data_IF_716071279961
#
_entry.id   IF_716071279961
#
_cell.length_a   1.000
_cell.length_b   1.000
_cell.length_c   1.000
_cell.angle_alpha   90.00
_cell.angle_beta   90.00
_cell.angle_gamma   90.00
#
_symmetry.space_group_name_H-M   'P 1'
#
loop_
_entity.id
_entity.type
_entity.pdbx_description
1 polymer ?
#
# COMPACT_ATOMS: atom_id res chain seq x y z
N UNK A 1 36.62 2.89 -9.13
CA UNK A 1 35.52 2.18 -8.17
C UNK A 1 33.83 2.48 -8.75
N UNK A 2 33.35 1.73 -9.25
CA UNK A 2 31.99 1.92 -8.98
C UNK A 2 31.32 1.74 -7.63
N UNK A 3 30.36 3.16 -7.60
CA UNK A 3 30.08 2.82 -5.96
C UNK A 3 28.85 1.70 -6.06
N UNK A 4 28.87 1.07 -4.29
CA UNK A 4 28.69 0.24 -4.51
C UNK A 4 26.51 0.32 -3.84
N UNK A 5 26.42 1.15 -4.39
CA UNK A 5 25.18 1.35 -4.68
C UNK A 5 24.53 0.92 -5.88
N UNK A 6 25.58 1.31 -6.74
CA UNK A 6 25.32 0.67 -8.56
C UNK A 6 24.79 -0.32 -8.51
N UNK A 7 25.34 -1.72 -7.67
CA UNK A 7 25.33 -2.80 -7.79
C UNK A 7 24.00 -3.48 -7.65
N UNK A 8 23.46 -2.97 -6.25
CA UNK A 8 21.95 -3.39 -5.85
C UNK A 8 21.05 -2.68 -6.39
N UNK A 9 21.05 -1.76 -7.08
CA UNK A 9 19.92 -0.65 -7.86
C UNK A 9 20.09 -1.77 -9.27
N UNK A 10 21.23 -2.12 -9.97
CA UNK A 10 21.68 -2.23 -10.90
C UNK A 10 21.08 -4.51 -11.04
N UNK A 11 21.02 -4.70 -9.54
CA UNK A 11 20.97 -6.49 -9.69
C UNK A 11 19.29 -6.14 -9.52
N UNK A 12 18.78 -5.29 -8.77
CA UNK A 12 17.43 -5.14 -8.73
C UNK A 12 15.95 -4.85 -9.88
N UNK A 13 17.27 -4.34 -10.83
CA UNK A 13 16.84 -3.26 -12.40
C UNK A 13 17.19 -4.28 -13.27
N UNK A 14 17.95 -5.27 -13.13
CA UNK A 14 18.52 -6.21 -14.26
C UNK A 14 17.18 -7.39 -14.38
N UNK A 15 16.35 -7.17 -15.63
CA UNK A 15 15.47 -7.77 -15.86
C UNK A 15 15.72 -9.98 -15.95
N UNK A 16 17.05 -10.01 -15.50
CA UNK A 16 17.28 -11.26 -15.39
C UNK A 16 17.01 -11.25 -13.40
N UNK A 17 17.69 -11.07 -13.19
CA UNK A 17 17.88 -11.17 -11.88
C UNK A 17 16.35 -10.73 -10.91
N UNK A 18 15.76 -9.26 -11.36
CA UNK A 18 14.14 -9.28 -10.41
C UNK A 18 13.51 -10.17 -10.78
N UNK A 19 13.31 -11.10 -11.54
CA UNK A 19 12.18 -11.84 -11.06
C UNK A 19 12.97 -13.22 -10.54
N UNK A 20 13.55 -13.53 -10.48
CA UNK A 20 14.56 -15.10 -9.68
C UNK A 20 14.04 -14.20 -7.95
N UNK A 21 14.51 -12.62 -7.93
CA UNK A 21 14.61 -12.44 -6.49
C UNK A 21 13.08 -12.13 -6.15
N UNK A 22 12.05 -11.71 -6.92
CA UNK A 22 10.56 -11.95 -6.64
C UNK A 22 9.84 -13.41 -5.97
N UNK A 23 10.41 -14.37 -7.16
CA UNK A 23 10.26 -15.77 -6.59
C UNK A 23 10.77 -15.89 -5.36
N UNK A 24 11.96 -15.60 -5.10
CA UNK A 24 12.42 -15.64 -3.94
C UNK A 24 11.33 -15.22 -2.55
N UNK A 25 10.69 -14.05 -2.95
CA UNK A 25 10.45 -12.95 -1.60
C UNK A 25 9.06 -13.75 -1.72
N UNK A 26 8.48 -14.10 -2.80
CA UNK A 26 7.29 -15.30 -2.57
C UNK A 26 7.39 -16.44 -1.88
N UNK A 27 8.33 -16.92 -1.71
CA UNK A 27 8.24 -17.79 -1.24
C UNK A 27 8.57 -18.11 0.47
N UNK A 28 8.50 -16.74 1.28
CA UNK A 28 8.74 -16.43 2.40
C UNK A 28 6.85 -16.49 2.96
N UNK A 29 6.04 -15.92 2.21
CA UNK A 29 4.53 -16.22 2.84
C UNK A 29 4.05 -17.92 2.97
N UNK A 30 4.63 -18.35 1.95
CA UNK A 30 4.38 -19.94 2.07
C UNK A 30 5.01 -20.66 3.17
N UNK A 31 6.01 -20.25 3.52
CA UNK A 31 6.85 -21.10 4.75
C UNK A 31 5.73 -20.69 6.57
N UNK A 32 5.52 -19.85 5.73
CA UNK A 32 4.57 -19.59 7.24
C UNK A 32 3.49 -20.24 7.08
N UNK A 33 2.00 -20.08 5.85
CA UNK A 33 1.26 -21.52 5.52
C UNK A 33 1.49 -22.65 6.40
N UNK A 34 2.95 -23.26 5.77
CA UNK A 34 3.82 -24.27 6.45
C UNK A 34 3.54 -24.84 7.76
N UNK A 35 4.09 -23.66 8.30
CA UNK A 35 4.52 -23.89 9.92
C UNK A 35 3.59 -23.22 10.98
N UNK A 36 3.00 -22.27 10.63
CA UNK A 36 1.76 -21.57 11.36
C UNK A 36 0.24 -22.69 12.32
N UNK A 37 0.77 -24.03 11.30
CA UNK A 37 -0.33 -25.19 11.58
C UNK A 37 -0.13 -25.60 13.07
N UNK A 38 1.38 -25.86 13.69
CA UNK A 38 1.49 -26.56 15.17
C UNK A 38 1.02 -26.26 16.19
N UNK A 39 -0.35 -25.28 16.25
CA UNK A 39 -0.65 -25.20 17.37
C UNK A 39 -1.74 -26.10 18.22
N UNK A 40 -1.40 -26.20 19.03
CA UNK A 40 -2.15 -27.39 20.25
C UNK A 40 -3.37 -27.14 20.15
N UNK A 41 -4.73 -27.70 19.44
CA UNK A 41 -5.96 -27.84 19.94
C UNK A 41 -6.38 -29.47 19.92
N UNK A 42 -6.72 -29.79 21.24
CA UNK A 42 -7.12 -31.13 21.52
C UNK A 42 -8.58 -31.43 20.61
N UNK A 43 -8.51 -31.67 19.59
CA UNK A 43 -9.74 -32.31 18.67
C UNK A 43 -9.68 -33.88 18.64
N UNK A 44 -10.57 -34.74 18.82
CA UNK A 44 -10.30 -35.86 18.39
C UNK A 44 -10.20 -35.90 16.21
N UNK A 45 -8.90 -37.42 16.17
CA UNK A 45 -8.27 -37.38 15.05
C UNK A 45 -9.31 -37.37 13.74
N UNK A 46 -10.63 -37.86 13.67
CA UNK A 46 -11.63 -37.17 12.47
C UNK A 46 -12.20 -35.88 12.15
N UNK A 47 -11.70 -35.11 13.66
CA UNK A 47 -12.72 -33.41 13.13
C UNK A 47 -11.18 -32.90 12.96
N UNK A 48 -10.11 -33.20 13.56
CA UNK A 48 -8.81 -32.76 13.10
C UNK A 48 -8.40 -32.38 11.83
N UNK A 49 -9.03 -33.85 10.91
CA UNK A 49 -8.64 -34.15 9.54
C UNK A 49 -9.69 -33.55 8.39
N UNK A 50 -11.27 -33.68 8.80
CA UNK A 50 -12.26 -32.40 8.22
C UNK A 50 -12.18 -31.23 8.23
N UNK A 51 -11.56 -30.78 9.88
CA UNK A 51 -11.00 -29.11 9.70
C UNK A 51 -10.12 -28.81 9.48
N UNK A 52 -9.00 -29.14 9.15
CA UNK A 52 -7.57 -29.04 8.93
C UNK A 52 -8.06 -29.13 7.10
N UNK A 53 -8.73 -29.64 6.11
CA UNK A 53 -9.05 -29.61 4.85
C UNK A 53 -9.99 -28.23 4.87
N UNK A 54 -10.73 -28.12 5.52
CA UNK A 54 -11.39 -27.16 5.49
C UNK A 54 -10.84 -25.36 5.38
N UNK A 55 -9.89 -25.45 6.65
CA UNK A 55 -9.29 -24.50 7.16
C UNK A 55 -7.71 -23.93 6.25
N UNK A 56 -7.37 -24.99 5.57
CA UNK A 56 -6.09 -25.08 4.54
C UNK A 56 -6.56 -24.67 3.17
N UNK A 57 -7.61 -24.97 2.41
CA UNK A 57 -8.73 -24.43 1.72
C UNK A 57 -8.95 -22.94 1.86
N UNK A 58 -9.32 -22.76 3.06
CA UNK A 58 -9.90 -21.28 3.12
C UNK A 58 -8.19 -20.28 2.88
N UNK A 59 -7.63 -20.72 3.84
CA UNK A 59 -5.62 -20.14 4.23
C UNK A 59 -5.45 -20.08 2.58
N UNK A 60 -4.93 -21.05 2.01
CA UNK A 60 -4.98 -21.06 0.31
C UNK A 60 -5.50 -19.55 -0.58
N UNK A 61 -6.60 -20.06 -0.08
CA UNK A 61 -7.25 -19.19 -1.21
C UNK A 61 -7.33 -17.92 -0.65
N UNK A 62 -6.95 -17.45 0.46
CA UNK A 62 -6.85 -15.67 1.01
C UNK A 62 -5.51 -15.70 0.58
N UNK A 63 -4.55 -16.52 0.37
CA UNK A 63 -3.21 -16.21 0.29
C UNK A 63 -3.14 -15.83 -0.98
N UNK A 64 -3.75 -17.00 -2.14
CA UNK A 64 -4.02 -16.60 -3.69
C UNK A 64 -4.81 -15.14 -3.77
N UNK A 65 -5.69 -14.91 -2.74
CA UNK A 65 -6.60 -13.57 -3.37
C UNK A 65 -5.30 -11.95 -2.81
N UNK A 66 -4.54 -12.20 -1.57
CA UNK A 66 -2.95 -11.21 -1.29
C UNK A 66 -2.37 -11.39 -1.94
N UNK A 67 -1.41 -12.87 -3.06
CA UNK A 67 -0.73 -12.37 -4.06
C UNK A 67 -1.52 -11.77 -5.41
N UNK A 68 -2.44 -12.04 -5.89
CA UNK A 68 -2.71 -11.33 -6.99
C UNK A 68 -2.86 -10.29 -6.71
N UNK A 69 -3.61 -9.38 -5.50
CA UNK A 69 -3.44 -7.84 -5.25
C UNK A 69 -1.93 -7.53 -5.18
N UNK A 70 -0.83 -7.99 -4.65
CA UNK A 70 0.18 -7.88 -4.60
C UNK A 70 0.90 -7.45 -5.89
N UNK A 71 1.19 -8.60 -6.68
CA UNK A 71 1.12 -8.97 -8.09
C UNK A 71 0.59 -7.76 -8.84
N UNK A 72 -0.38 -7.68 -8.68
CA UNK A 72 -1.19 -6.66 -9.63
C UNK A 72 -0.66 -5.15 -8.76
N UNK A 73 -0.22 -5.26 -7.86
CA UNK A 73 -0.02 -3.82 -7.60
C UNK A 73 1.41 -3.36 -7.51
N UNK A 74 1.99 -3.91 -7.87
CA UNK A 74 3.61 -4.23 -8.33
C UNK A 74 3.99 -3.63 -9.50
N UNK A 75 2.60 -4.25 -10.61
CA UNK A 75 2.42 -4.31 -11.83
C UNK A 75 1.79 -2.67 -12.25
N UNK A 76 0.81 -2.27 -11.67
CA UNK A 76 0.82 -0.97 -11.67
C UNK A 76 1.60 0.45 -11.03
N UNK A 77 2.40 0.12 -10.20
CA UNK A 77 3.71 0.78 -10.00
C UNK A 77 4.72 0.61 -10.53
N UNK A 78 5.14 -0.10 -11.54
CA UNK A 78 6.21 -0.52 -12.66
C UNK A 78 4.96 0.87 -13.21
N UNK A 79 4.10 0.31 -13.99
CA UNK A 79 3.27 1.30 -15.10
C UNK A 79 3.09 2.47 -14.92
N UNK A 80 2.89 3.12 -13.32
CA UNK A 80 3.05 4.69 -13.02
C UNK A 80 4.46 5.11 -13.43
N UNK A 81 5.27 4.01 -12.85
CA UNK A 81 6.81 4.61 -12.57
C UNK A 81 7.55 4.86 -14.30
N UNK A 82 7.34 4.04 -14.82
CA UNK A 82 7.59 4.04 -16.49
C UNK A 82 6.66 5.54 -17.39
N UNK A 83 5.16 5.04 -16.78
CA UNK A 83 4.78 6.58 -17.89
C UNK A 83 4.60 7.60 -17.60
N UNK A 84 5.05 8.06 -16.14
CA UNK A 84 5.82 9.49 -15.66
C UNK A 84 6.89 9.69 -15.30
N UNK A 85 7.31 8.73 -15.79
CA UNK A 85 8.69 8.45 -15.64
C UNK A 85 9.46 9.55 -14.15
N UNK A 86 8.99 8.90 -13.14
CA UNK A 86 9.16 9.20 -11.82
C UNK A 86 10.54 8.91 -11.27
N UNK A 87 10.94 7.98 -11.65
CA UNK A 87 12.78 7.40 -11.37
C UNK A 87 13.76 8.32 -11.84
N UNK A 88 13.23 9.55 -13.42
CA UNK A 88 14.09 9.62 -14.31
C UNK A 88 14.98 8.61 -14.87
N UNK A 89 14.96 7.15 -14.79
CA UNK A 89 15.36 6.07 -14.87
C UNK A 89 14.35 4.91 -15.43
N UNK A 90 14.48 3.81 -16.12
CA UNK A 90 13.91 2.47 -15.82
C UNK A 90 13.88 1.81 -15.07
N UNK A 91 13.82 1.71 -14.11
CA UNK A 91 13.78 0.77 -12.63
C UNK A 91 12.50 -0.37 -12.07
N UNK A 92 12.88 -1.29 -11.38
CA UNK A 92 11.68 -2.10 -10.91
C UNK A 92 12.07 -1.99 -9.30
N UNK A 93 12.79 -0.95 -8.62
CA UNK A 93 13.37 -0.89 -7.28
C UNK A 93 12.02 -0.48 -6.39
N UNK A 94 10.88 0.33 -7.03
CA UNK A 94 10.33 0.48 -5.77
C UNK A 94 9.20 -1.18 -5.97
N UNK A 95 8.58 -1.34 -6.57
CA UNK A 95 7.93 -2.73 -7.08
C UNK A 95 8.80 -3.72 -6.07
N UNK A 96 10.31 -4.03 -6.34
CA UNK A 96 10.98 -5.04 -5.95
C UNK A 96 10.72 -4.76 -4.34
N UNK A 97 10.96 -3.80 -3.90
CA UNK A 97 10.67 -3.05 -2.61
C UNK A 97 9.24 -3.01 -2.00
N UNK A 98 8.08 -2.77 -2.82
CA UNK A 98 6.62 -2.94 -2.18
C UNK A 98 6.40 -4.71 -2.29
N UNK A 99 6.94 -5.63 -2.90
CA UNK A 99 6.68 -6.50 -2.74
C UNK A 99 7.35 -7.63 -1.91
N UNK A 100 8.84 -6.93 -1.49
CA UNK A 100 9.73 -7.12 0.17
C UNK A 100 9.08 -6.85 1.32
N UNK A 101 8.35 -5.80 1.58
CA UNK A 101 7.57 -5.43 2.79
C UNK A 101 6.85 -5.81 2.64
N UNK A 102 5.71 -6.62 1.72
CA UNK A 102 4.56 -7.18 1.90
C UNK A 102 4.48 -8.72 2.32
N UNK A 103 5.45 -9.20 1.61
CA UNK A 103 6.38 -10.62 2.26
C UNK A 103 6.76 -11.13 3.15
N UNK A 104 7.10 -9.84 3.93
CA UNK A 104 7.80 -10.07 5.43
C UNK A 104 6.65 -9.65 6.09
N UNK A 105 5.37 -9.56 5.89
CA UNK A 105 4.28 -9.65 6.65
C UNK A 105 3.41 -10.95 7.08
N UNK A 106 4.28 -11.81 8.11
CA UNK A 106 3.32 -13.00 8.34
C UNK A 106 1.91 -13.07 7.96
N UNK A 107 1.09 -12.26 9.54
CA UNK A 107 -0.22 -12.01 8.95
C UNK A 107 -1.31 -12.30 8.12
N UNK A 108 -0.19 -11.25 6.45
CA UNK A 108 -1.08 -11.71 5.46
C UNK A 108 -1.19 -12.58 5.16
N UNK A 109 -0.44 -13.77 5.21
CA UNK A 109 -1.05 -15.18 4.88
C UNK A 109 -2.05 -15.70 5.15
N UNK A 110 -2.37 -15.53 6.60
CA UNK A 110 -3.90 -15.96 7.61
C UNK A 110 -4.83 -15.18 7.44
N UNK A 111 -4.95 -13.76 7.64
CA UNK A 111 -6.01 -13.09 8.09
C UNK A 111 -6.38 -12.17 6.41
N UNK A 112 -7.69 -12.00 6.04
CA UNK A 112 -8.03 -11.24 5.17
C UNK A 112 -7.86 -9.66 5.32
N UNK A 113 -6.81 -9.29 4.92
CA UNK A 113 -6.12 -8.17 4.80
C UNK A 113 -6.76 -7.07 3.77
N UNK A 114 -7.98 -5.85 4.38
CA UNK A 114 -8.45 -5.12 3.53
C UNK A 114 -7.56 -4.08 2.60
N UNK A 115 -6.56 -3.22 3.38
CA UNK A 115 -5.47 -2.71 2.72
C UNK A 115 -4.84 -2.80 1.63
N UNK A 116 -4.77 -4.53 1.45
CA UNK A 116 -3.84 -4.92 0.26
C UNK A 116 -4.44 -5.10 -0.70
N UNK A 117 -6.28 -5.56 -0.84
CA UNK A 117 -6.89 -5.41 -1.63
C UNK A 117 -6.99 -4.19 -2.10
N UNK A 118 -6.98 -2.91 -1.64
CA UNK A 118 -7.36 -1.02 -1.90
C UNK A 118 -6.08 -1.05 -2.14
N UNK A 119 -4.65 -1.04 -2.16
CA UNK A 119 -3.32 -1.37 -2.63
C UNK A 119 -3.76 -0.60 -4.11
N UNK A 120 -3.44 -1.92 -5.38
CA UNK A 120 -3.68 -1.25 -6.33
C UNK A 120 -4.71 -0.11 -6.91
N UNK A 121 -6.07 -0.08 -6.24
CA UNK A 121 -6.41 1.25 -6.09
C UNK A 121 -5.84 2.35 -5.99
N UNK A 122 -5.32 2.71 -4.81
CA UNK A 122 -4.08 3.35 -4.31
C UNK A 122 -3.44 4.01 -5.63
N UNK A 123 -2.56 2.69 -6.07
CA UNK A 123 -1.93 2.89 -7.24
C UNK A 123 -2.73 3.70 -8.60
N UNK A 124 -3.82 3.18 -9.11
CA UNK A 124 -4.52 3.40 -9.91
C UNK A 124 -5.02 5.04 -9.27
N UNK A 125 -5.22 5.32 -8.29
CA UNK A 125 -5.66 6.72 -7.99
C UNK A 125 -4.03 7.45 -8.39
N UNK A 126 -3.31 7.22 -7.69
CA UNK A 126 -1.78 7.69 -8.58
C UNK A 126 -1.58 7.91 -9.77
N UNK A 127 -1.69 6.78 -10.64
CA UNK A 127 -1.88 6.95 -11.78
C UNK A 127 -2.58 7.85 -12.36
N UNK A 128 -4.15 7.99 -11.78
CA UNK A 128 -4.83 9.09 -12.57
C UNK A 128 -4.39 10.79 -12.00
N UNK A 129 -4.38 10.94 -10.72
CA UNK A 129 -3.57 12.33 -9.94
C UNK A 129 -2.48 12.38 -10.97
N UNK A 130 -1.59 11.92 -11.01
CA UNK A 130 -0.38 12.21 -11.77
C UNK A 130 -0.42 12.36 -13.66
N UNK A 131 -1.64 12.12 -14.26
CA UNK A 131 -1.58 12.34 -15.67
C UNK A 131 -2.66 13.53 -15.59
N UNK A 132 -3.32 14.25 -14.74
CA UNK A 132 -3.84 15.59 -14.59
C UNK A 132 -3.12 16.83 -14.90
N UNK A 133 -1.15 16.39 -14.64
CA UNK A 133 -0.15 17.26 -14.64
C UNK A 133 -0.99 17.85 -16.00
N UNK A 134 -0.64 19.19 -15.95
CA UNK A 134 -0.84 20.25 -16.81
C UNK A 134 -1.70 20.11 -18.43
N UNK A 135 -3.06 18.72 -17.83
CA UNK A 135 -3.60 18.84 -18.29
C UNK A 135 -5.32 18.31 -18.53
N UNK A 136 -6.26 18.69 -19.13
CA UNK A 136 -7.83 19.08 -18.14
C UNK A 136 -8.37 18.19 -17.53
N UNK A 137 -7.85 18.13 -16.21
CA UNK A 137 -8.49 16.99 -15.25
C UNK A 137 -9.44 16.66 -14.45
N UNK A 138 -10.78 16.89 -15.51
CA UNK A 138 -12.40 16.66 -15.00
C UNK A 138 -12.79 15.07 -15.20
N UNK A 139 -12.12 14.54 -16.31
CA UNK A 139 -12.03 12.84 -16.16
C UNK A 139 -11.62 12.30 -15.22
N UNK A 140 -10.13 12.41 -14.75
CA UNK A 140 -9.21 12.18 -13.36
C UNK A 140 -10.02 12.31 -12.37
N UNK A 141 -10.74 13.84 -12.10
CA UNK A 141 -11.31 13.92 -11.07
C UNK A 141 -12.49 13.49 -10.64
N UNK A 142 -13.12 12.85 -11.25
CA UNK A 142 -14.23 12.23 -11.14
C UNK A 142 -13.92 10.75 -11.04
N UNK A 143 -13.06 10.56 -12.05
CA UNK A 143 -12.53 8.64 -11.67
C UNK A 143 -11.60 8.57 -10.07
N UNK A 144 -10.91 9.53 -9.58
CA UNK A 144 -10.74 9.71 -8.28
C UNK A 144 -11.43 9.54 -7.36
N UNK A 145 -12.55 10.17 -7.41
CA UNK A 145 -13.54 10.44 -6.50
C UNK A 145 -14.82 8.96 -6.47
N UNK A 146 -15.01 8.59 -7.97
CA UNK A 146 -15.42 7.37 -8.09
C UNK A 146 -14.66 6.08 -7.32
N UNK A 147 -13.30 6.10 -7.27
CA UNK A 147 -12.61 4.98 -7.36
C UNK A 147 -12.59 5.25 -5.36
N UNK A 148 -12.23 6.08 -4.89
CA UNK A 148 -12.06 6.49 -3.55
C UNK A 148 -13.39 6.01 -2.93
N UNK A 149 -14.31 6.81 -3.16
CA UNK A 149 -15.99 6.41 -2.71
C UNK A 149 -16.25 4.99 -2.91
N UNK A 150 -15.99 4.11 -3.95
CA UNK A 150 -16.20 2.69 -4.14
C UNK A 150 -14.99 1.94 -3.19
N UNK A 151 -13.80 2.03 -2.89
CA UNK A 151 -13.12 1.72 -1.92
C UNK A 151 -13.90 1.98 -0.72
N UNK A 152 -14.39 3.27 -0.46
CA UNK A 152 -15.01 3.15 0.77
C UNK A 152 -16.22 2.40 1.05
N UNK A 153 -17.02 1.98 0.23
CA UNK A 153 -17.99 1.17 0.91
C UNK A 153 -17.38 -0.23 0.97
N UNK A 154 -15.93 -0.83 0.96
CA UNK A 154 -15.46 -1.72 1.16
C UNK A 154 -14.88 -1.30 2.26
N UNK A 155 -14.39 -0.19 2.62
CA UNK A 155 -13.40 0.20 3.68
C UNK A 155 -14.13 1.47 3.60
N UNK A 156 -14.44 1.86 4.99
CA UNK A 156 -15.33 3.50 5.43
C UNK A 156 -14.16 4.36 5.08
N UNK A 157 -13.14 3.91 6.06
CA UNK A 157 -11.66 4.70 6.17
C UNK A 157 -10.94 5.32 4.99
N UNK A 158 -11.43 4.44 3.93
CA UNK A 158 -10.87 4.85 2.59
C UNK A 158 -11.09 5.91 2.06
N UNK A 159 -12.36 6.16 2.49
CA UNK A 159 -13.25 7.80 1.92
C UNK A 159 -12.43 8.70 2.32
N UNK A 160 -11.73 8.99 3.26
CA UNK A 160 -11.00 9.97 3.88
C UNK A 160 -9.88 10.35 2.98
N UNK A 161 -8.93 9.72 2.07
CA UNK A 161 -8.47 9.76 0.98
C UNK A 161 -8.80 10.72 -0.02
N UNK A 162 -10.48 11.00 -0.13
CA UNK A 162 -10.94 12.07 -0.96
C UNK A 162 -10.38 13.30 -0.88
N UNK A 163 -9.83 14.00 1.03
CA UNK A 163 -9.37 14.83 0.80
C UNK A 163 -7.80 15.39 0.51
N UNK A 164 -7.11 14.60 0.24
CA UNK A 164 -5.53 14.40 0.17
C UNK A 164 -5.43 14.21 -1.07
N UNK A 165 -6.56 13.45 -1.98
CA UNK A 165 -6.49 13.49 -3.80
C UNK A 165 -7.27 14.61 -3.94
N UNK A 166 -8.07 15.32 -3.38
CA UNK A 166 -8.35 16.72 -3.81
C UNK A 166 -7.77 17.53 -3.35
N UNK A 167 -6.65 17.44 -2.62
CA UNK A 167 -5.60 18.44 -2.47
C UNK A 167 -4.71 18.15 -3.34
N UNK A 168 -4.08 16.90 -3.66
CA UNK A 168 -3.35 16.50 -5.05
C UNK A 168 -3.80 16.99 -6.54
N UNK A 169 -5.00 17.63 -6.56
CA UNK A 169 -5.33 18.14 -7.55
C UNK A 169 -5.31 19.44 -7.84
N UNK A 170 -5.06 20.54 -6.62
CA UNK A 170 -4.46 21.48 -6.43
C UNK A 170 -3.17 21.71 -6.68
N UNK A 171 -2.35 20.67 -6.13
CA UNK A 171 -0.85 21.00 -6.15
C UNK A 171 -0.61 20.06 -8.11
N UNK A 172 -1.27 19.84 -8.71
CA UNK A 172 -1.54 19.62 -10.20
C UNK A 172 -1.81 20.94 -10.97
N UNK A 173 -2.03 21.80 -9.87
CA UNK A 173 -2.76 22.57 -10.98
C UNK A 173 -3.96 22.55 -11.98
N UNK A 174 -4.84 21.89 -11.23
CA UNK A 174 -6.00 20.90 -12.28
C UNK A 174 -7.44 21.42 -11.62
N UNK A 175 -7.31 22.14 -10.26
CA UNK A 175 -8.22 22.42 -9.33
C UNK A 175 -9.45 23.93 -9.86
N UNK A 176 -10.32 23.45 -10.49
CA UNK A 176 -11.26 23.95 -10.82
C UNK A 176 -12.46 24.05 -10.39
N UNK A 177 -13.54 24.57 -10.93
CA UNK A 177 -14.70 24.50 -10.20
C UNK A 177 -15.68 23.27 -10.75
N UNK A 178 -15.13 22.95 -12.09
CA UNK A 178 -15.50 21.90 -13.25
C UNK A 178 -14.66 20.85 -12.42
N UNK A 179 -13.80 20.44 -12.21
CA UNK A 179 -12.82 19.35 -11.03
C UNK A 179 -13.37 18.99 -10.48
N UNK A 180 -13.62 19.98 -9.28
CA UNK A 180 -14.61 19.66 -7.74
C UNK A 180 -15.80 19.15 -7.69
N UNK A 181 -16.44 19.95 -9.21
CA UNK A 181 -17.67 19.07 -9.25
C UNK A 181 -17.57 18.30 -9.72
N UNK A 182 -17.04 17.12 -10.59
CA UNK A 182 -16.40 16.38 -11.43
C UNK A 182 -16.12 15.29 -10.19
N UNK A 183 -15.14 15.85 -8.91
CA UNK A 183 -14.80 14.90 -8.43
C UNK A 183 -15.82 14.37 -7.27
N UNK A 184 -16.81 15.48 -7.02
CA UNK A 184 -17.70 14.79 -5.99
C UNK A 184 -19.20 14.11 -6.64
N UNK A 185 -19.49 14.36 -7.89
CA UNK A 185 -20.09 13.46 -8.72
C UNK A 185 -19.48 12.22 -8.64
N UNK A 186 -18.45 11.75 -8.96
CA UNK A 186 -17.50 10.98 -8.59
C UNK A 186 -17.97 10.69 -7.27
N UNK A 187 -17.66 10.91 -6.45
CA UNK A 187 -18.02 10.48 -5.10
C UNK A 187 -19.24 10.09 -5.14
N UNK A 188 -20.34 10.26 -5.46
CA UNK A 188 -21.89 10.51 -5.20
C UNK A 188 -22.40 9.05 -6.09
N UNK A 189 -21.35 9.16 -6.88
CA UNK A 189 -21.98 7.64 -8.38
C UNK A 189 -22.20 6.14 -7.10
N UNK A 190 -20.95 5.93 -6.80
CA UNK A 190 -21.01 4.68 -6.11
C UNK A 190 -21.93 4.77 -4.86
N UNK A 191 -22.33 5.75 -3.88
CA UNK A 191 -23.06 5.46 -2.97
C UNK A 191 -24.61 5.68 -3.71
N UNK A 192 -24.66 6.40 -4.62
CA UNK A 192 -26.34 6.16 -5.16
C UNK A 192 -26.43 4.86 -5.89
N UNK A 193 -25.82 4.22 -6.19
CA UNK A 193 -25.53 2.98 -6.97
C UNK A 193 -26.09 1.94 -5.87
N UNK A 194 -25.23 1.75 -4.79
CA UNK A 194 -25.13 1.10 -3.77
C UNK A 194 -26.64 1.30 -2.69
N UNK A 195 -27.47 2.82 -3.13
CA UNK A 195 -28.45 2.77 -2.22
C UNK A 195 -29.83 2.01 -3.39
N UNK A 196 -29.54 2.50 -4.60
CA UNK A 196 -30.34 2.14 -5.64
C UNK A 196 -30.49 0.19 -5.61
N UNK A 197 -29.25 -0.58 -5.18
CA UNK A 197 -29.51 -1.76 -4.98
C UNK A 197 -30.40 -2.08 -3.57
N UNK A 198 -29.64 -1.48 -2.55
CA UNK A 198 -30.25 -1.72 -1.59
C UNK A 198 -31.84 -1.59 -1.80
N UNK A 199 -32.76 -0.57 -2.49
CA UNK A 199 -34.32 -0.37 -2.65
C UNK A 199 -34.86 -1.37 -3.50
N UNK A 200 -33.89 -1.79 -4.58
CA UNK A 200 -34.07 -3.25 -5.72
C UNK A 200 -34.30 -4.54 -4.88
N UNK A 201 -33.68 -4.90 -3.80
CA UNK A 201 -33.87 -6.11 -3.45
C UNK A 201 -34.27 -6.38 -2.04
N UNK A 202 -34.24 -4.62 -1.72
CA UNK A 202 -34.85 -4.71 -0.67
C UNK A 202 -34.05 -5.23 0.71
N UNK A 203 -32.79 -4.77 0.85
CA UNK A 203 -32.16 -4.86 1.42
C UNK A 203 -32.11 -3.18 2.61
N UNK A 204 -31.74 -3.38 3.69
CA UNK A 204 -31.28 -3.09 4.63
C UNK A 204 -29.99 -2.18 4.21
N UNK A 205 -29.71 -0.58 4.33
CA UNK A 205 -27.99 -0.31 4.37
C UNK A 205 -27.19 -0.38 5.90
N UNK A 206 -26.88 -1.85 5.64
CA UNK A 206 -26.15 -1.75 6.76
C UNK A 206 -24.56 -1.46 6.54
N UNK A 207 -24.43 -0.02 6.71
CA UNK A 207 -23.09 0.90 6.84
C UNK A 207 -21.96 0.97 7.79
N UNK A 208 -21.01 -0.15 7.74
CA UNK A 208 -20.54 0.05 8.97
C UNK A 208 -19.68 1.06 9.57
N UNK A 209 -20.77 2.10 10.38
CA UNK A 209 -20.37 3.09 11.02
C UNK A 209 -19.62 3.25 11.60
N UNK A 210 -19.46 2.34 12.63
CA UNK A 210 -17.95 1.85 13.36
C UNK A 210 -16.71 2.18 13.12
N UNK A 211 -16.19 1.71 11.40
CA UNK A 211 -15.19 1.99 11.19
C UNK A 211 -14.87 3.74 10.65
N UNK A 212 -15.51 4.54 10.12
CA UNK A 212 -15.52 5.50 10.69
C UNK A 212 -14.71 6.59 11.82
N UNK A 213 -15.04 6.49 12.73
CA UNK A 213 -14.84 7.23 14.01
C UNK A 213 -15.31 6.52 15.03
N UNK A 214 -14.63 5.43 15.34
CA UNK A 214 -14.36 4.34 17.19
C UNK A 214 -13.26 5.70 17.51
N UNK A 215 -13.73 6.02 19.23
CA UNK A 215 -12.58 6.23 20.37
C UNK A 215 -11.92 5.57 20.55
N UNK A 216 -10.96 5.89 20.69
CA UNK A 216 -9.49 5.60 21.50
C UNK A 216 -10.02 4.59 23.07
N UNK A 217 -10.44 3.35 22.43
CA UNK A 217 -10.51 2.23 23.34
C UNK A 217 -8.99 1.37 23.36
N UNK A 218 -8.52 1.94 24.19
CA UNK A 218 -6.86 1.10 24.11
C UNK A 218 -7.36 -0.13 25.02
N UNK A 219 -7.80 -1.15 24.44
CA UNK A 219 -7.42 -2.84 24.94
C UNK A 219 -5.74 -2.68 24.30
N UNK A 220 -4.81 -2.55 25.09
CA UNK A 220 -3.28 -2.97 24.78
C UNK A 220 -2.98 -2.81 23.19
N UNK A 221 -2.40 -1.80 22.54
CA UNK A 221 -1.79 -1.41 21.45
C UNK A 221 -0.56 -2.67 21.44
N UNK A 222 0.08 -3.29 22.60
CA UNK A 222 1.27 -4.58 22.69
C UNK A 222 0.45 -5.68 22.08
N UNK A 223 -1.00 -5.81 21.85
CA UNK A 223 -1.93 -7.24 21.72
C UNK A 223 -1.45 -7.37 20.02
N UNK A 224 -1.73 -6.32 19.48
CA UNK A 224 -1.41 -5.67 17.65
C UNK A 224 -0.13 -6.51 17.29
N UNK A 225 0.03 -7.68 16.93
CA UNK A 225 1.28 -8.22 16.56
C UNK A 225 1.63 -7.73 15.32
N UNK A 226 1.47 -6.80 14.73
CA UNK A 226 1.81 -6.13 13.56
C UNK A 226 2.11 -4.80 14.17
N UNK A 227 2.14 -4.04 15.28
CA UNK A 227 2.38 -2.46 15.59
C UNK A 227 3.86 -2.61 14.85
N UNK A 228 4.71 -3.72 15.13
CA UNK A 228 6.16 -3.48 15.05
C UNK A 228 6.85 -2.67 13.56
N UNK A 229 5.84 -3.68 12.74
CA UNK A 229 5.92 -3.57 11.14
C UNK A 229 5.47 -1.88 10.98
N UNK A 230 4.32 -1.87 11.38
CA UNK A 230 4.02 -0.44 11.24
C UNK A 230 4.87 0.96 11.43
N UNK A 231 5.46 0.72 13.14
CA UNK A 231 6.14 1.76 13.48
C UNK A 231 7.60 1.81 12.73
N UNK A 232 7.87 0.41 12.42
CA UNK A 232 9.09 0.27 10.99
C UNK A 232 9.04 1.66 9.80
N UNK A 233 7.90 0.82 9.49
CA UNK A 233 7.34 1.59 8.23
C UNK A 233 7.42 2.84 8.06
N UNK A 234 6.23 3.52 9.14
CA UNK A 234 6.27 5.23 9.35
C UNK A 234 7.54 5.40 9.52
N UNK A 235 8.71 5.16 10.55
CA UNK A 235 10.02 5.64 10.59
C UNK A 235 10.75 5.79 9.01
N UNK A 236 11.12 4.76 8.55
CA UNK A 236 11.52 4.80 7.25
C UNK A 236 10.89 5.32 6.10
N UNK A 237 9.26 5.27 6.29
CA UNK A 237 8.76 6.30 5.22
C UNK A 237 8.99 7.80 5.91
N UNK A 238 9.17 8.55 7.12
CA UNK A 238 9.40 9.73 7.08
C UNK A 238 10.75 9.95 6.77
N UNK A 239 11.93 9.17 7.03
CA UNK A 239 13.23 9.01 6.44
C UNK A 239 13.28 9.14 5.20
N UNK A 240 12.63 8.41 4.18
CA UNK A 240 12.97 8.53 2.55
C UNK A 240 12.04 9.72 2.41
N UNK A 241 10.63 9.91 3.19
CA UNK A 241 9.96 10.94 2.21
C UNK A 241 10.72 12.80 2.79
N UNK A 242 11.39 12.64 3.48
CA UNK A 242 11.74 13.75 4.34
C UNK A 242 13.21 14.11 2.88
N UNK A 243 14.22 12.78 2.91
CA UNK A 243 15.62 12.38 2.28
C UNK A 243 15.30 12.98 0.31
N UNK A 244 14.08 12.54 0.27
CA UNK A 244 13.46 12.58 -1.04
C UNK A 244 13.15 14.14 -1.19
N UNK A 245 12.57 14.78 -0.90
CA UNK A 245 12.24 16.25 -0.68
C UNK A 245 13.53 17.12 -0.71
N UNK A 246 14.39 16.95 0.14
CA UNK A 246 15.42 17.62 0.04
C UNK A 246 16.49 16.95 -1.45
N UNK A 247 16.55 15.98 -2.19
CA UNK A 247 17.49 15.55 -3.02
C UNK A 247 16.80 16.20 -4.34
N UNK A 248 14.92 16.49 -4.13
CA UNK A 248 14.65 16.99 -5.58
C UNK A 248 14.61 18.53 -5.83
N UNK A 249 14.98 19.01 -4.95
CA UNK A 249 14.83 21.02 -5.57
C UNK A 249 15.81 20.90 -7.08
N UNK A 250 16.09 20.09 -7.13
CA UNK A 250 16.92 20.23 -8.98
C UNK A 250 16.62 19.57 -9.85
N UNK A 251 15.06 19.00 -9.42
CA UNK A 251 14.71 18.09 -10.73
C UNK A 251 13.32 18.58 -11.37
N UNK A 252 12.98 17.98 -12.46
CA UNK A 252 11.34 18.63 -13.06
C UNK A 252 10.38 19.14 -12.19
N UNK A 253 9.53 19.90 -12.75
CA UNK A 253 8.67 20.78 -11.67
C UNK A 253 7.54 19.44 -11.24
N UNK A 254 7.19 18.48 -12.36
CA UNK A 254 6.13 17.64 -11.99
C UNK A 254 6.82 16.33 -10.90
N UNK A 255 8.12 15.50 -10.95
CA UNK A 255 8.18 15.04 -9.99
C UNK A 255 8.19 15.72 -9.00
N UNK A 256 8.91 16.83 -8.69
CA UNK A 256 8.92 17.60 -7.39
C UNK A 256 7.32 17.66 -6.86
N UNK A 257 6.29 18.12 -7.75
CA UNK A 257 5.13 17.98 -7.49
C UNK A 257 4.41 16.43 -7.00
N UNK A 258 4.98 15.30 -7.62
CA UNK A 258 4.44 14.06 -7.49
C UNK A 258 5.18 13.97 -6.04
N UNK A 259 6.28 13.81 -5.85
CA UNK A 259 6.67 13.52 -4.35
C UNK A 259 5.96 14.31 -2.87
N UNK A 260 6.21 15.39 -3.68
CA UNK A 260 4.88 16.38 -2.08
C UNK A 260 3.87 15.59 -1.79
N UNK A 261 3.40 15.63 -3.33
CA UNK A 261 1.84 14.91 -2.85
C UNK A 261 2.17 13.71 -2.37
N UNK A 262 3.37 12.23 -2.69
CA UNK A 262 3.27 11.37 -1.92
C UNK A 262 3.62 11.46 -0.01
N UNK A 263 4.18 12.70 0.00
CA UNK A 263 4.67 12.97 1.71
C UNK A 263 2.85 13.05 2.44
N UNK A 264 2.24 14.10 1.73
CA UNK A 264 0.79 14.61 1.88
C UNK A 264 0.41 13.73 2.44
N UNK A 265 0.24 12.66 1.58
CA UNK A 265 -0.57 11.55 1.27
C UNK A 265 -0.33 10.54 2.61
N UNK A 266 0.73 10.33 3.11
CA UNK A 266 1.51 9.91 3.84
C UNK A 266 1.04 9.71 5.51
N UNK A 267 1.95 11.43 5.62
CA UNK A 267 1.20 12.36 6.92
C UNK A 267 -0.28 11.80 7.14
N UNK A 268 -1.24 12.13 5.94
CA UNK A 268 -2.28 11.88 6.43
C UNK A 268 -2.90 10.45 6.76
N UNK A 269 -2.34 9.50 5.73
CA UNK A 269 -2.08 7.84 6.37
C UNK A 269 -1.85 7.85 8.02
N UNK A 270 -0.86 8.13 8.14
CA UNK A 270 -0.23 8.47 9.80
C UNK A 270 -1.11 8.98 10.37
N UNK A 271 -1.93 10.25 10.17
CA UNK A 271 -2.92 10.66 10.70
C UNK A 271 -3.92 10.29 11.32
N UNK A 272 -4.65 9.15 10.01
CA UNK A 272 -6.14 8.69 10.33
C UNK A 272 -5.57 7.03 11.05
N UNK A 273 -3.83 6.34 10.91
CA UNK A 273 -3.56 5.10 11.37
C UNK A 273 -3.36 5.85 13.22
N UNK A 274 -3.38 6.76 13.28
CA UNK A 274 -3.26 7.20 14.58
C UNK A 274 -4.60 7.62 14.88
N UNK A 275 -5.55 7.94 14.32
CA UNK A 275 -7.08 8.11 15.19
C UNK A 275 -8.05 6.80 14.95
N UNK A 276 -7.47 5.92 14.06
CA UNK A 276 -7.78 4.75 13.88
C UNK A 276 -7.43 3.14 14.05
N UNK A 277 -6.59 3.35 15.88
CA UNK A 277 -5.88 1.80 16.00
C UNK A 277 -6.57 0.36 16.11
N UNK A 278 -8.08 0.51 15.71
CA UNK A 278 -8.55 -1.18 15.26
C UNK A 278 -7.78 -1.82 14.36
N UNK A 279 -8.16 -1.01 13.35
CA UNK A 279 -7.54 -1.25 11.85
C UNK A 279 -6.49 -0.45 11.75
N UNK A 280 -5.27 -0.72 11.99
CA UNK A 280 -3.65 -0.96 11.73
C UNK A 280 -3.08 -1.68 10.75
N UNK A 281 -3.80 -2.53 10.83
CA UNK A 281 -3.59 -4.13 10.17
C UNK A 281 -3.62 -3.30 8.35
N UNK A 282 -5.22 -2.54 8.16
CA UNK A 282 -5.66 -2.31 7.13
C UNK A 282 -4.68 -1.55 6.70
N UNK A 283 -3.72 -0.15 7.07
CA UNK A 283 -3.14 0.96 7.22
C UNK A 283 -1.96 0.35 6.46
N UNK A 284 -1.07 -0.72 7.19
CA UNK A 284 0.18 -1.00 6.52
C UNK A 284 0.11 -1.11 5.14
N UNK A 285 -0.27 -2.14 4.57
CA UNK A 285 -0.02 -2.27 3.03
C UNK A 285 0.03 -0.65 2.25
N UNK A 286 -0.92 0.25 2.56
CA UNK A 286 -1.16 1.33 1.69
C UNK A 286 0.02 2.27 2.42
N UNK A 287 0.56 2.65 3.22
CA UNK A 287 2.30 2.81 3.59
C UNK A 287 3.30 2.18 3.02
N UNK A 288 3.53 0.94 2.81
CA UNK A 288 3.82 0.44 2.19
C UNK A 288 3.94 0.55 0.58
N UNK A 289 3.19 0.78 0.02
CA UNK A 289 2.61 1.21 -1.75
C UNK A 289 3.47 3.12 -1.57
N UNK A 290 3.54 3.31 -0.49
CA UNK A 290 3.93 5.29 -0.66
C UNK A 290 6.13 4.99 -0.25
N UNK A 291 5.53 3.90 0.96
CA UNK A 291 7.41 3.90 1.28
C UNK A 291 8.45 3.19 0.13
N UNK A 292 7.40 2.11 -0.42
CA UNK A 292 8.19 1.68 -1.43
C UNK A 292 8.65 2.35 -2.59
N UNK A 293 8.15 3.43 -2.81
CA UNK A 293 7.95 4.75 -3.54
C UNK A 293 8.90 5.57 -3.18
N UNK A 294 8.91 5.99 -2.00
CA UNK A 294 9.86 7.47 -1.59
C UNK A 294 11.34 6.54 -1.48
N UNK A 295 11.06 5.17 -0.71
CA UNK A 295 12.61 4.39 -0.49
C UNK A 295 12.92 4.30 -2.30
N UNK A 296 12.60 4.01 -3.19
CA UNK A 296 12.75 3.44 -4.06
C UNK A 296 13.95 4.93 -4.95
N UNK A 297 13.01 5.74 -4.93
CA UNK A 297 13.24 7.64 -5.14
C UNK A 297 14.61 7.97 -4.81
N UNK A 298 14.71 7.67 -2.84
CA UNK A 298 15.76 8.08 -2.17
C UNK A 298 16.93 6.98 -2.89
N UNK A 299 16.89 5.73 -3.02
CA UNK A 299 18.41 4.80 -3.25
C UNK A 299 19.02 5.32 -4.22
N UNK A 300 17.78 5.90 -5.45
CA UNK A 300 18.38 5.63 -7.78
C UNK A 300 19.43 7.36 -6.96
N UNK A 301 18.49 8.16 -6.80
CA UNK A 301 19.38 9.60 -6.43
C UNK A 301 20.51 9.90 -5.33
N UNK A 302 20.55 9.20 -4.54
CA UNK A 302 21.34 9.26 -2.95
C UNK A 302 22.66 9.24 -3.89
N UNK A 303 23.84 9.73 -3.97
CA UNK A 303 25.18 9.55 -3.66
C UNK A 303 25.96 9.10 -2.54
N UNK A 304 24.82 9.14 -1.61
CA UNK A 304 25.72 8.81 -0.25
C UNK A 304 26.19 6.87 -0.09
N UNK A 305 27.31 7.13 0.08
CA UNK A 305 28.29 5.71 0.28
C UNK A 305 27.74 4.54 1.34
N UNK A 306 27.06 5.16 2.18
CA UNK A 306 26.15 4.82 3.59
C UNK A 306 25.00 4.00 3.33
N UNK A 307 24.20 3.69 1.82
CA UNK A 307 23.21 3.50 1.50
C UNK A 307 23.13 2.18 1.53
N UNK A 308 23.89 1.21 1.25
CA UNK A 308 23.45 -0.24 1.09
C UNK A 308 23.82 -0.44 2.69
N UNK A 309 24.18 0.12 3.61
CA UNK A 309 24.26 -0.34 5.14
C UNK A 309 22.76 0.38 5.53
N UNK A 310 22.15 1.43 5.01
CA UNK A 310 20.82 1.58 5.04
C UNK A 310 20.01 0.84 4.49
N UNK A 311 20.38 0.06 3.59
CA UNK A 311 19.20 -0.80 2.76
C UNK A 311 19.12 -2.67 4.10
N UNK A 312 20.22 -2.58 4.22
CA UNK A 312 21.18 -3.48 4.98
C UNK A 312 20.05 -3.38 6.42
N UNK A 313 20.47 -2.20 7.16
CA UNK A 313 19.67 -2.01 7.73
C UNK A 313 18.17 -2.59 8.10
N UNK A 314 17.50 -2.19 7.03
CA UNK A 314 15.88 -1.57 6.80
C UNK A 314 15.68 -3.14 6.70
N UNK A 315 16.35 -4.33 5.73
CA UNK A 315 16.36 -5.74 5.54
C UNK A 315 16.29 -6.62 6.66
N UNK A 316 17.30 -6.49 7.54
CA UNK A 316 17.26 -6.92 8.67
C UNK A 316 16.33 -6.38 9.93
N UNK A 317 15.77 -5.09 10.14
CA UNK A 317 14.62 -5.00 10.89
C UNK A 317 13.58 -5.44 10.64
N UNK A 318 13.07 -5.42 8.96
CA UNK A 318 11.69 -6.09 8.49
C UNK A 318 12.11 -7.99 8.58
N UNK A 319 12.97 -8.66 8.73
CA UNK A 319 13.32 -9.84 8.60
C UNK A 319 13.47 -10.19 9.97
N UNK A 320 14.04 -9.78 10.79
CA UNK A 320 13.85 -9.72 12.46
C UNK A 320 12.41 -9.59 12.84
N UNK A 321 11.35 -8.94 12.99
CA UNK A 321 10.16 -8.49 12.90
C UNK A 321 9.59 -10.02 12.09
N UNK A 322 10.04 -10.18 11.54
CA UNK A 322 9.47 -11.68 10.62
C UNK A 322 9.90 -12.37 11.28
N UNK A 323 10.80 -13.03 11.74
CA UNK A 323 11.28 -13.71 12.75
C UNK A 323 10.56 -13.64 13.93
N UNK A 324 10.49 -12.88 14.31
CA UNK A 324 10.16 -12.26 15.56
C UNK A 324 8.02 -12.70 15.94
N UNK A 325 7.69 -12.28 14.84
CA UNK A 325 6.47 -12.59 14.75
C UNK A 325 5.73 -13.93 13.89
N UNK A 326 6.73 -14.46 13.90
CA UNK A 326 6.57 -16.03 13.56
C UNK A 326 6.51 -17.35 14.75
#
# INVERSE_FOLDING_TARGET
MESPTNLLSKIADNRHYAPLLWCIMLLLPIGVLIWGENGNDELSLNDRILSFDAKWKMQTALYVIHLTAVVLSCALLLRLNNTYNLMQQRTWLPATLLLFFNSCVPAFAHTLNVGILLSPILILLLYLLYGTYQSQGQQAAYGIGLLVASGGLIWPAFAFLLIPFAAGLAYMQTFTWRSATALILGALTPAWLFFCICVVFDLAPTFPTESFFLPIAVENITDIKNTGFLVAATIIGICCGVSDSYLMTRHKIQIWRSNRFLLLLFALLILLCTINLRFLDSYLPLLHVIMAQSAGYYLIHTRNRYVLWQMGIVAIVYLFLYAWNF
#
